data_IF_892757199318
#
_entry.id   IF_892757199318
#
_cell.length_a   1.000
_cell.length_b   1.000
_cell.length_c   1.000
_cell.angle_alpha   90.00
_cell.angle_beta   90.00
_cell.angle_gamma   90.00
#
_symmetry.space_group_name_H-M   'P 1'
#
loop_
_entity.id
_entity.type
_entity.pdbx_description
1 polymer ?
#
# COMPACT_ATOMS: atom_id res chain seq x y z
N UNK A 1 -13.49 11.60 -12.52
CA UNK A 1 -13.19 13.42 -11.82
C UNK A 1 -12.86 13.47 -10.46
N UNK A 2 -11.93 12.36 -10.08
CA UNK A 2 -11.10 12.68 -8.80
C UNK A 2 -9.90 12.06 -8.41
N UNK A 3 -9.34 12.17 -10.16
CA UNK A 3 -7.54 12.39 -10.56
C UNK A 3 -6.66 12.94 -9.88
N UNK A 4 -5.55 12.93 -9.30
CA UNK A 4 -4.66 13.86 -8.87
C UNK A 4 -3.74 14.25 -10.13
N UNK A 5 -2.73 14.78 -10.36
CA UNK A 5 -2.12 15.45 -11.41
C UNK A 5 -1.25 14.32 -12.10
N UNK A 6 -0.75 13.41 -11.25
CA UNK A 6 -0.23 11.90 -11.17
C UNK A 6 -0.91 11.04 -12.01
N UNK A 7 -2.27 10.82 -11.99
CA UNK A 7 -3.08 9.81 -12.49
C UNK A 7 -3.48 9.47 -13.56
N UNK A 8 -3.14 8.44 -14.27
CA UNK A 8 -3.28 7.45 -15.23
C UNK A 8 -5.08 8.05 -15.75
N UNK A 9 -4.99 7.64 -16.99
CA UNK A 9 -6.38 7.23 -17.75
C UNK A 9 -6.91 5.97 -18.17
N UNK A 10 -7.62 5.33 -17.26
CA UNK A 10 -7.98 4.23 -17.78
C UNK A 10 -8.99 4.43 -18.78
N UNK A 11 -8.54 3.70 -19.97
CA UNK A 11 -9.76 3.85 -21.16
C UNK A 11 -10.24 2.42 -21.81
N UNK A 12 -11.59 2.43 -22.51
CA UNK A 12 -11.78 1.13 -22.39
C UNK A 12 -11.82 0.80 -24.23
N UNK A 13 -11.47 0.11 -25.00
CA UNK A 13 -11.36 -0.11 -26.10
C UNK A 13 -12.62 -0.95 -26.10
N UNK A 14 -13.46 -0.69 -26.63
CA UNK A 14 -15.04 -1.14 -27.46
C UNK A 14 -15.03 -1.84 -28.63
N UNK A 15 -15.03 -3.06 -29.07
CA UNK A 15 -14.22 -3.99 -30.18
C UNK A 15 -15.86 -4.33 -30.92
N UNK A 16 -15.81 -4.72 -32.19
CA UNK A 16 -16.91 -5.74 -32.63
C UNK A 16 -16.38 -7.14 -32.84
N UNK A 17 -17.46 -8.13 -32.98
CA UNK A 17 -17.39 -9.73 -32.71
C UNK A 17 -15.73 -9.73 -33.43
N UNK A 18 -15.78 -9.60 -34.50
CA UNK A 18 -14.38 -9.74 -35.44
C UNK A 18 -13.39 -9.40 -35.23
N UNK A 19 -13.22 -8.25 -34.16
CA UNK A 19 -12.33 -8.05 -33.98
C UNK A 19 -11.77 -8.66 -32.33
N UNK A 20 -10.20 -9.05 -32.66
CA UNK A 20 -9.76 -10.09 -31.67
C UNK A 20 -9.00 -9.75 -30.79
N UNK A 21 -8.73 -9.62 -29.28
CA UNK A 21 -7.24 -9.55 -28.65
C UNK A 21 -6.08 -9.89 -28.99
N UNK A 22 -5.73 -10.58 -30.34
CA UNK A 22 -4.51 -10.49 -31.18
C UNK A 22 -4.29 -9.22 -32.13
N UNK A 23 -5.85 -8.92 -32.61
CA UNK A 23 -5.69 -7.54 -32.94
C UNK A 23 -5.02 -6.58 -32.16
N UNK A 24 -5.77 -6.48 -30.89
CA UNK A 24 -5.67 -5.46 -29.75
C UNK A 24 -4.04 -5.47 -29.69
N UNK A 25 -3.51 -6.79 -29.43
CA UNK A 25 -1.79 -6.46 -28.82
C UNK A 25 -1.05 -6.64 -30.16
N UNK A 26 -1.37 -7.42 -31.45
CA UNK A 26 -0.32 -7.65 -32.53
C UNK A 26 -0.68 -6.66 -33.36
N UNK A 27 -1.64 -5.79 -33.51
CA UNK A 27 -1.89 -4.79 -34.60
C UNK A 27 -2.03 -3.35 -34.25
N UNK A 28 -2.27 -3.28 -32.81
CA UNK A 28 -2.70 -1.73 -32.48
C UNK A 28 -1.22 -1.39 -31.79
N UNK A 29 -0.81 -2.30 -31.01
CA UNK A 29 0.85 -1.70 -30.54
C UNK A 29 1.48 -1.36 -31.45
N UNK A 30 1.75 -2.29 -32.66
CA UNK A 30 2.71 -1.12 -33.69
C UNK A 30 2.27 -0.34 -33.95
N UNK A 31 1.16 0.44 -34.48
CA UNK A 31 0.82 1.76 -34.98
C UNK A 31 0.70 2.18 -33.93
N UNK A 32 0.71 2.50 -32.36
CA UNK A 32 1.14 2.83 -31.14
C UNK A 32 2.30 3.37 -31.06
N UNK A 33 3.41 2.59 -31.43
CA UNK A 33 4.82 2.29 -31.38
C UNK A 33 5.26 3.52 -32.33
N UNK A 34 4.26 3.55 -33.37
CA UNK A 34 4.95 4.79 -35.10
C UNK A 34 4.17 5.51 -34.52
N UNK A 35 3.76 6.13 -33.53
CA UNK A 35 3.21 7.77 -33.25
C UNK A 35 4.62 8.13 -32.66
N UNK A 36 5.19 9.18 -32.79
CA UNK A 36 6.14 9.81 -31.94
C UNK A 36 5.41 10.02 -30.74
N UNK A 37 4.33 10.57 -30.38
CA UNK A 37 3.70 11.08 -29.24
C UNK A 37 3.46 9.86 -28.04
N UNK A 38 4.19 8.88 -28.46
CA UNK A 38 3.77 7.64 -27.86
C UNK A 38 4.64 7.51 -27.22
N UNK A 39 5.45 6.87 -25.88
CA UNK A 39 6.53 6.62 -24.98
C UNK A 39 5.53 5.88 -24.05
N UNK A 40 7.02 4.97 -23.54
CA UNK A 40 7.14 3.80 -22.65
C UNK A 40 5.95 3.01 -22.54
N UNK A 41 5.80 2.69 -23.57
CA UNK A 41 4.82 1.49 -24.59
C UNK A 41 4.87 0.66 -24.10
N UNK A 42 3.70 -0.32 -22.95
CA UNK A 42 4.13 -1.47 -22.43
C UNK A 42 2.81 -2.43 -22.73
N UNK A 43 2.93 -3.64 -23.28
CA UNK A 43 1.87 -4.52 -22.99
C UNK A 43 1.88 -5.62 -22.43
N UNK A 44 1.17 -6.31 -21.60
CA UNK A 44 0.74 -7.29 -20.65
C UNK A 44 -0.88 -7.82 -21.32
N UNK A 45 -0.69 -9.15 -21.98
CA UNK A 45 -1.64 -10.11 -22.15
C UNK A 45 -1.98 -11.08 -21.14
N UNK A 46 -1.20 -11.53 -20.55
CA UNK A 46 -1.66 -12.72 -19.42
C UNK A 46 -1.88 -11.76 -17.97
N UNK A 47 -2.36 -10.78 -17.80
CA UNK A 47 -2.72 -10.39 -16.85
C UNK A 47 -4.14 -10.30 -16.67
N UNK A 48 -4.60 -10.64 -15.51
CA UNK A 48 -6.24 -10.88 -15.00
C UNK A 48 -7.02 -9.86 -16.16
N UNK A 49 -6.62 -8.72 -15.88
CA UNK A 49 -7.09 -7.91 -17.49
C UNK A 49 -6.49 -7.27 -18.49
N UNK A 50 -6.33 -8.14 -19.55
CA UNK A 50 -4.89 -7.74 -20.18
C UNK A 50 -4.86 -5.99 -21.08
N UNK A 51 -3.82 -5.51 -20.94
CA UNK A 51 -4.08 -4.40 -20.79
C UNK A 51 -2.36 -3.49 -21.79
N UNK A 52 -2.59 -2.30 -22.56
CA UNK A 52 -1.45 -1.73 -22.70
C UNK A 52 -1.51 -0.39 -22.29
N UNK A 53 0.04 -0.23 -21.72
CA UNK A 53 -0.06 1.02 -20.76
C UNK A 53 1.31 1.40 -21.80
N UNK A 54 0.83 2.78 -21.73
CA UNK A 54 1.78 4.11 -22.31
C UNK A 54 1.30 5.59 -21.98
N UNK A 55 2.42 6.08 -21.68
CA UNK A 55 2.44 7.31 -22.05
C UNK A 55 2.32 8.27 -23.31
N UNK A 56 1.01 9.07 -23.69
CA UNK A 56 0.54 9.72 -24.64
C UNK A 56 1.14 11.17 -24.17
N UNK A 57 1.92 11.61 -25.13
CA UNK A 57 2.53 12.84 -24.99
C UNK A 57 3.44 13.22 -23.46
N UNK A 58 2.18 13.31 -22.03
CA UNK A 58 2.63 13.57 -21.13
C UNK A 58 1.94 12.86 -20.02
N UNK A 59 0.80 11.92 -20.65
CA UNK A 59 -0.04 11.51 -19.76
C UNK A 59 -0.30 9.73 -19.96
N UNK A 60 -0.44 9.31 -18.79
CA UNK A 60 0.19 7.80 -18.91
C UNK A 60 -1.21 7.16 -18.91
N UNK A 61 -1.75 6.36 -19.90
CA UNK A 61 -2.98 5.44 -20.57
C UNK A 61 -2.75 4.38 -20.34
N UNK A 62 -3.83 3.59 -19.70
CA UNK A 62 -4.21 2.31 -19.28
C UNK A 62 -5.70 2.14 -20.11
N UNK A 63 -4.61 1.67 -21.63
CA UNK A 63 -5.91 0.93 -23.08
C UNK A 63 -6.31 -0.65 -22.16
N UNK A 64 -7.56 -1.20 -21.76
CA UNK A 64 -8.18 -2.52 -22.22
C UNK A 64 -8.91 -2.32 -23.14
N UNK A 65 -9.12 -3.99 -23.08
CA UNK A 65 -9.88 -4.20 -24.28
C UNK A 65 -11.37 -5.29 -23.79
N UNK A 66 -12.39 -4.93 -24.83
CA UNK A 66 -13.46 -5.60 -24.27
C UNK A 66 -14.35 -5.75 -26.16
N UNK A 67 -14.36 -7.09 -26.53
CA UNK A 67 -15.13 -7.41 -27.21
C UNK A 67 -16.73 -7.84 -27.19
N UNK A 68 -17.50 -7.32 -27.82
CA UNK A 68 -18.76 -7.15 -27.76
C UNK A 68 -19.20 -8.64 -28.86
N UNK A 69 -20.09 -8.75 -28.33
CA UNK A 69 -21.28 -10.01 -29.02
C UNK A 69 -21.74 -9.27 -30.29
N UNK A 70 -21.34 -8.13 -30.74
CA UNK A 70 -22.30 -7.13 -32.26
C UNK A 70 -21.53 -7.65 -33.30
N UNK A 71 -21.84 -7.27 -34.40
CA UNK A 71 -21.39 -7.27 -35.95
C UNK A 71 -20.62 -5.70 -36.16
N UNK A 72 -21.18 -4.98 -35.90
CA UNK A 72 -21.21 -3.17 -35.95
C UNK A 72 -21.39 -2.50 -34.54
N UNK A 73 -20.59 -1.53 -33.94
CA UNK A 73 -20.89 -1.13 -32.77
C UNK A 73 -21.78 0.17 -33.09
N UNK A 74 -23.01 0.43 -32.88
CA UNK A 74 -23.64 1.69 -33.06
C UNK A 74 -23.38 2.80 -32.26
N UNK A 75 -23.58 3.89 -33.04
CA UNK A 75 -22.98 5.39 -32.62
C UNK A 75 -23.58 5.64 -30.94
N UNK A 76 -25.19 5.35 -31.04
CA UNK A 76 -26.14 5.19 -29.90
C UNK A 76 -25.86 3.83 -29.07
N UNK A 77 -24.55 3.63 -28.56
CA UNK A 77 -24.65 2.24 -27.91
C UNK A 77 -24.38 2.67 -26.55
N UNK A 78 -25.44 1.92 -25.90
CA UNK A 78 -25.33 2.39 -24.45
C UNK A 78 -24.65 1.23 -23.35
N UNK A 79 -23.54 1.36 -22.67
CA UNK A 79 -22.57 0.31 -22.16
C UNK A 79 -23.80 -0.23 -20.49
N UNK A 80 -24.66 0.70 -20.80
CA UNK A 80 -25.51 0.42 -19.28
C UNK A 80 -26.44 -0.69 -19.58
N UNK A 81 -26.94 -1.18 -20.30
CA UNK A 81 -27.56 -2.17 -21.00
C UNK A 81 -27.32 -3.36 -20.47
N UNK A 82 -27.84 -4.27 -19.96
CA UNK A 82 -27.45 -5.81 -19.46
C UNK A 82 -27.64 -6.26 -20.28
N UNK A 83 -27.79 -5.85 -21.47
CA UNK A 83 -28.05 -7.26 -22.70
C UNK A 83 -26.66 -7.06 -23.91
N UNK A 84 -25.41 -5.98 -23.38
CA UNK A 84 -24.84 -6.09 -23.75
C UNK A 84 -23.12 -7.05 -23.34
N UNK A 85 -23.93 -7.49 -22.19
CA UNK A 85 -22.97 -8.87 -20.98
C UNK A 85 -23.35 -10.11 -21.68
N UNK A 86 -23.97 -10.24 -23.02
CA UNK A 86 -24.59 -11.38 -23.22
C UNK A 86 -23.46 -12.08 -24.34
N UNK A 87 -23.32 -13.34 -23.61
CA UNK A 87 -21.94 -14.14 -24.19
C UNK A 87 -20.31 -13.44 -24.78
N UNK A 88 -20.59 -12.37 -23.69
CA UNK A 88 -18.98 -11.82 -23.64
C UNK A 88 -17.90 -12.96 -22.97
N UNK A 89 -17.01 -12.96 -23.36
CA UNK A 89 -15.77 -13.61 -22.20
C UNK A 89 -15.79 -13.37 -21.16
N UNK A 90 -15.15 -13.95 -19.87
CA UNK A 90 -15.05 -13.21 -18.64
C UNK A 90 -14.07 -12.29 -18.38
N UNK A 91 -13.00 -11.91 -19.62
CA UNK A 91 -11.79 -10.79 -19.17
C UNK A 91 -12.89 -9.55 -19.80
N UNK A 92 -13.62 -9.28 -20.99
CA UNK A 92 -14.61 -8.42 -21.70
C UNK A 92 -15.74 -7.98 -20.96
N UNK A 93 -16.08 -9.35 -19.96
CA UNK A 93 -16.99 -8.85 -18.96
C UNK A 93 -16.46 -8.41 -17.90
N UNK A 94 -15.57 -8.16 -17.59
CA UNK A 94 -14.60 -7.56 -16.51
C UNK A 94 -14.04 -6.07 -16.60
N UNK A 95 -13.50 -5.77 -17.73
CA UNK A 95 -13.31 -4.44 -18.44
C UNK A 95 -14.26 -3.89 -18.78
N UNK A 96 -15.31 -4.22 -19.28
CA UNK A 96 -16.63 -3.35 -19.11
C UNK A 96 -17.30 -2.92 -17.76
N UNK A 97 -17.40 -3.61 -17.12
CA UNK A 97 -17.53 -3.32 -16.18
C UNK A 97 -16.83 -2.22 -14.85
N UNK A 98 -16.21 -2.07 -15.10
CA UNK A 98 -15.28 -0.87 -14.64
C UNK A 98 -16.02 0.23 -15.11
N UNK A 99 -16.22 0.76 -16.25
CA UNK A 99 -16.84 1.75 -16.81
C UNK A 99 -18.47 2.10 -16.50
N UNK A 100 -19.00 0.74 -16.47
CA UNK A 100 -20.85 0.66 -16.17
C UNK A 100 -20.72 0.91 -14.41
N UNK A 101 -19.55 0.33 -13.53
CA UNK A 101 -19.79 0.85 -12.07
C UNK A 101 -19.25 2.35 -12.05
N UNK A 102 -18.36 2.74 -12.81
CA UNK A 102 -18.22 4.27 -12.34
C UNK A 102 -19.49 4.82 -12.41
N UNK A 103 -20.08 5.09 -13.56
CA UNK A 103 -21.41 5.90 -14.17
C UNK A 103 -22.38 5.68 -13.48
N UNK A 104 -22.58 4.10 -12.75
CA UNK A 104 -23.64 3.95 -11.64
C UNK A 104 -23.74 4.62 -10.35
N UNK A 105 -22.35 4.43 -10.05
CA UNK A 105 -22.25 5.52 -8.95
C UNK A 105 -22.16 6.99 -9.09
N UNK A 106 -22.18 7.30 -10.04
CA UNK A 106 -22.43 9.35 -10.47
C UNK A 106 -23.80 9.00 -10.70
N UNK A 107 -24.50 8.06 -10.65
CA UNK A 107 -25.89 8.04 -11.30
C UNK A 107 -26.76 7.76 -9.70
N UNK A 108 -26.20 7.15 -8.91
CA UNK A 108 -26.95 6.93 -7.57
C UNK A 108 -26.35 7.87 -6.52
N UNK A 109 -25.46 8.94 -6.57
CA UNK A 109 -25.22 9.97 -5.64
C UNK A 109 -26.26 11.19 -6.03
N UNK A 110 -26.16 11.89 -5.07
CA UNK A 110 -27.80 13.16 -4.93
C UNK A 110 -26.99 14.34 -5.26
N UNK A 111 -25.50 14.48 -4.88
CA UNK A 111 -24.75 15.55 -5.12
C UNK A 111 -22.94 14.81 -6.11
N UNK A 112 -22.82 15.53 -7.02
CA UNK A 112 -21.79 14.44 -7.11
C UNK A 112 -20.86 15.67 -6.83
N UNK A 113 -20.54 16.95 -6.48
CA UNK A 113 -19.40 17.58 -6.42
C UNK A 113 -19.14 17.34 -4.73
N UNK A 114 -19.97 17.26 -3.97
CA UNK A 114 -19.54 16.78 -2.46
C UNK A 114 -19.47 15.34 -2.37
N UNK A 115 -19.78 14.64 -3.42
CA UNK A 115 -19.15 13.10 -3.22
C UNK A 115 -17.52 13.24 -3.99
N UNK A 116 -17.50 14.03 -5.07
CA UNK A 116 -16.09 14.14 -5.52
C UNK A 116 -15.23 14.69 -4.65
N UNK A 117 -16.01 15.84 -3.58
CA UNK A 117 -14.37 16.42 -3.17
C UNK A 117 -14.43 15.37 -1.59
N UNK A 118 -15.23 14.45 -1.19
CA UNK A 118 -15.20 13.91 -0.30
C UNK A 118 -14.13 12.33 -0.48
N UNK A 119 -14.56 12.43 -2.13
CA UNK A 119 -13.77 11.29 -2.21
C UNK A 119 -12.46 11.46 -2.83
N UNK A 120 -12.38 12.48 -2.97
CA UNK A 120 -10.28 13.21 -3.00
C UNK A 120 -9.57 13.12 -1.88
N UNK A 121 -10.62 13.71 -0.76
CA UNK A 121 -10.05 13.66 0.60
C UNK A 121 -10.04 12.09 0.94
N UNK A 122 -11.09 11.23 1.13
CA UNK A 122 -10.43 10.23 1.40
C UNK A 122 -9.83 9.11 0.58
N UNK A 123 -9.61 9.17 -0.51
CA UNK A 123 -8.29 8.73 -1.31
C UNK A 123 -7.20 9.20 -0.72
N UNK A 124 -7.21 10.11 -0.29
CA UNK A 124 -5.81 10.80 0.08
C UNK A 124 -5.60 10.05 1.25
N UNK A 125 -6.68 10.57 2.51
CA UNK A 125 -6.22 10.27 3.82
C UNK A 125 -6.00 8.68 3.74
N UNK A 126 -6.47 7.61 3.06
CA UNK A 126 -6.23 6.84 2.84
C UNK A 126 -4.89 5.70 2.51
N UNK A 127 -4.73 6.52 1.63
CA UNK A 127 -2.71 6.69 1.07
C UNK A 127 -1.95 6.93 2.00
N UNK A 128 -2.34 8.05 2.85
CA UNK A 128 -1.83 8.28 4.18
C UNK A 128 -1.47 7.43 5.16
N UNK A 129 -2.07 6.84 5.25
CA UNK A 129 -3.06 5.74 6.71
C UNK A 129 -2.48 4.36 6.23
N UNK A 130 -2.14 4.01 4.49
CA UNK A 130 -1.73 3.23 4.27
C UNK A 130 -2.76 2.10 4.06
N UNK A 131 -4.09 2.25 4.03
CA UNK A 131 -5.11 1.58 3.97
C UNK A 131 -5.83 1.51 2.49
N UNK A 132 -4.55 1.95 1.83
CA UNK A 132 -5.13 1.92 0.14
C UNK A 132 -4.22 0.84 -0.63
N UNK A 133 -4.57 -0.65 -0.93
CA UNK A 133 -4.31 -1.32 -1.93
C UNK A 133 -5.03 -2.65 -2.02
N UNK A 134 -5.89 -2.77 -2.94
CA UNK A 134 -6.50 -4.30 -3.32
C UNK A 134 -5.70 -5.40 -2.96
N UNK A 135 -4.29 -5.47 -3.80
CA UNK A 135 -3.64 -6.50 -3.60
C UNK A 135 -3.16 -7.07 -2.40
N UNK A 136 -2.85 -5.95 -1.48
CA UNK A 136 -2.21 -5.97 -0.23
C UNK A 136 -4.08 -6.32 0.63
N UNK A 137 -4.82 -6.33 0.34
CA UNK A 137 -6.15 -7.24 1.08
C UNK A 137 -6.82 -5.91 1.49
N UNK A 138 -6.19 -4.62 1.75
CA UNK A 138 -7.15 -3.30 1.56
C UNK A 138 -8.48 -2.60 0.89
N UNK A 139 -8.51 -1.19 0.73
CA UNK A 139 -9.62 -1.33 0.26
C UNK A 139 -9.02 -0.48 -1.40
N UNK A 140 -9.55 -0.79 -2.58
CA UNK A 140 -9.03 -0.36 -3.78
C UNK A 140 -10.21 0.50 -4.22
N UNK A 141 -9.86 1.84 -5.18
CA UNK A 141 -10.29 3.48 -5.63
C UNK A 141 -11.99 3.22 -5.81
N UNK A 142 -12.45 1.89 -6.61
CA UNK A 142 -13.97 1.63 -6.49
C UNK A 142 -14.53 1.32 -5.23
N UNK A 143 -14.09 0.59 -4.22
CA UNK A 143 -14.56 0.32 -2.88
C UNK A 143 -14.81 1.52 -2.16
N UNK A 144 -13.47 2.41 -2.12
CA UNK A 144 -13.62 4.02 -1.39
C UNK A 144 -14.39 4.54 -2.07
N UNK A 145 -14.77 4.73 -3.38
CA UNK A 145 -16.11 5.32 -4.08
C UNK A 145 -17.02 5.09 -3.67
N UNK A 146 -17.96 3.44 -3.84
CA UNK A 146 -19.15 3.31 -2.85
C UNK A 146 -18.87 3.58 -1.57
N UNK A 147 -18.06 3.20 -0.54
CA UNK A 147 -18.31 3.51 0.49
C UNK A 147 -18.86 5.30 0.96
N UNK A 148 -17.95 6.09 0.10
CA UNK A 148 -18.42 7.53 -0.16
C UNK A 148 -19.48 7.94 -0.43
N UNK A 149 -20.42 6.87 -1.61
CA UNK A 149 -21.30 7.41 -2.26
C UNK A 149 -22.39 6.89 -1.32
N UNK A 150 -22.02 5.57 -0.55
CA UNK A 150 -22.93 5.13 0.55
C UNK A 150 -23.64 6.34 1.31
N UNK A 151 -22.68 7.29 2.19
CA UNK A 151 -22.71 7.81 3.41
C UNK A 151 -23.40 9.53 2.06
N UNK A 152 -23.39 9.66 0.89
CA UNK A 152 -24.03 10.83 -0.28
C UNK A 152 -25.09 10.15 0.27
N UNK A 153 -25.39 9.13 0.19
CA UNK A 153 -27.08 8.21 -0.31
C UNK A 153 -27.75 8.59 1.08
N UNK A 154 -27.21 8.74 2.32
CA UNK A 154 -27.93 9.16 3.56
C UNK A 154 -27.42 10.09 3.81
N UNK A 155 -27.13 10.94 3.34
CA UNK A 155 -27.11 12.38 3.89
C UNK A 155 -26.93 12.94 2.62
N UNK A 156 -27.89 13.63 2.07
CA UNK A 156 -28.23 14.07 0.14
C UNK A 156 -27.43 15.14 0.41
N UNK A 157 -27.90 16.30 1.41
CA UNK A 157 -28.40 17.52 1.33
C UNK A 157 -26.82 18.13 2.10
N UNK A 158 -25.84 17.45 2.61
CA UNK A 158 -24.53 17.63 3.45
C UNK A 158 -23.59 18.28 2.37
N UNK A 159 -22.54 19.00 2.86
CA UNK A 159 -21.25 19.46 2.56
C UNK A 159 -20.19 18.66 3.00
N UNK A 160 -19.57 18.80 1.63
CA UNK A 160 -18.46 17.65 1.78
C UNK A 160 -17.71 17.34 3.43
N UNK A 161 -17.59 18.31 4.28
CA UNK A 161 -16.85 18.21 5.04
C UNK A 161 -17.81 17.20 6.05
N UNK A 162 -19.12 17.87 6.28
CA UNK A 162 -20.25 16.98 6.88
C UNK A 162 -19.86 15.68 6.45
N UNK A 163 -20.26 14.81 5.27
CA UNK A 163 -20.01 13.83 4.66
C UNK A 163 -18.77 12.92 5.11
N UNK A 164 -17.89 14.01 5.37
CA UNK A 164 -17.00 13.27 5.78
C UNK A 164 -16.86 12.89 7.40
N UNK A 165 -17.28 13.69 8.17
CA UNK A 165 -17.43 13.65 9.61
C UNK A 165 -18.18 12.40 9.58
N UNK A 166 -19.74 12.24 8.90
CA UNK A 166 -20.66 10.64 9.06
C UNK A 166 -20.08 9.94 8.10
N UNK A 167 -18.66 9.98 7.49
CA UNK A 167 -18.00 8.57 7.05
C UNK A 167 -17.36 7.73 7.78
N UNK A 168 -16.80 8.28 8.65
CA UNK A 168 -15.93 7.83 9.65
C UNK A 168 -16.69 7.58 11.16
N UNK A 169 -17.63 8.01 11.45
CA UNK A 169 -18.81 7.77 12.31
C UNK A 169 -19.61 6.21 11.74
N UNK A 170 -19.83 6.68 10.65
CA UNK A 170 -20.74 5.25 10.03
C UNK A 170 -20.34 3.98 9.75
N UNK A 171 -18.55 4.16 9.51
CA UNK A 171 -17.90 2.99 9.28
C UNK A 171 -17.15 2.55 10.81
N UNK A 172 -17.12 3.50 11.53
CA UNK A 172 -16.99 3.18 13.11
C UNK A 172 -17.75 1.71 13.83
N UNK A 173 -19.11 2.08 13.54
CA UNK A 173 -20.18 1.41 14.30
C UNK A 173 -20.47 -0.02 13.25
N UNK A 174 -20.26 -0.01 11.68
CA UNK A 174 -21.03 -0.71 11.15
C UNK A 174 -20.50 -2.14 11.33
N UNK A 175 -21.35 -2.99 11.22
CA UNK A 175 -21.24 -4.17 11.93
C UNK A 175 -21.04 -5.22 10.69
N UNK A 176 -19.64 -5.74 10.36
CA UNK A 176 -18.95 -6.18 9.78
C UNK A 176 -19.40 -7.34 9.92
N UNK A 177 -19.87 -8.89 9.00
CA UNK A 177 -19.66 -8.81 7.30
C UNK A 177 -21.08 -8.37 7.31
N UNK A 178 -21.52 -7.85 7.25
CA UNK A 178 -22.79 -6.85 6.78
C UNK A 178 -22.49 -6.08 5.22
N UNK A 179 -23.40 -6.48 4.40
CA UNK A 179 -22.88 -6.00 2.67
C UNK A 179 -23.16 -4.16 2.80
N UNK A 180 -21.91 -3.68 2.45
CA UNK A 180 -22.41 -2.34 1.65
C UNK A 180 -22.85 -2.31 0.35
N UNK A 181 -24.36 -1.92 0.22
CA UNK A 181 -24.64 -1.69 -1.26
C UNK A 181 -25.36 -0.07 -1.71
N UNK A 182 -25.18 0.36 -2.61
CA UNK A 182 -25.99 1.57 -3.35
C UNK A 182 -26.86 1.38 -3.75
N UNK A 183 -27.70 -0.16 -4.55
CA UNK A 183 -28.37 -0.19 -4.84
C UNK A 183 -28.88 -1.98 -4.78
N UNK A 184 -30.11 -2.09 -5.07
CA UNK A 184 -30.47 -3.54 -4.83
C UNK A 184 -29.83 -4.31 -5.40
N UNK A 185 -29.83 -5.19 -5.32
CA UNK A 185 -29.02 -6.70 -6.01
C UNK A 185 -29.86 -7.05 -7.09
N UNK A 186 -29.54 -6.99 -8.73
CA UNK A 186 -30.44 -7.68 -9.21
C UNK A 186 -29.57 -9.00 -10.09
N UNK A 187 -30.65 -10.05 -10.34
CA UNK A 187 -30.49 -11.04 -10.41
C UNK A 187 -31.17 -10.87 -11.87
N UNK A 188 -30.69 -11.34 -13.23
CA UNK A 188 -31.27 -11.43 -14.92
C UNK A 188 -30.33 -13.35 -14.76
N UNK A 189 -31.61 -14.38 -14.41
CA UNK A 189 -31.76 -15.45 -15.01
C UNK A 189 -31.19 -16.16 -16.51
N UNK A 190 -31.71 -14.99 -17.48
CA UNK A 190 -31.05 -15.51 -19.02
C UNK A 190 -30.36 -14.90 -19.30
N UNK A 191 -29.19 -14.25 -18.57
CA UNK A 191 -27.90 -13.96 -18.86
C UNK A 191 -26.43 -14.76 -18.27
N UNK A 192 -27.60 -15.38 -17.20
CA UNK A 192 -26.33 -16.78 -16.62
C UNK A 192 -25.39 -16.23 -15.96
N UNK A 193 -24.73 -14.94 -15.81
CA UNK A 193 -23.64 -14.47 -15.03
C UNK A 193 -23.84 -14.60 -13.86
N UNK A 194 -22.69 -14.79 -12.84
CA UNK A 194 -22.38 -14.99 -11.14
C UNK A 194 -22.59 -13.82 -10.68
N UNK A 195 -23.40 -13.46 -10.04
CA UNK A 195 -23.63 -12.67 -8.94
C UNK A 195 -23.40 -12.69 -7.74
N UNK A 196 -23.19 -11.90 -6.76
CA UNK A 196 -22.68 -11.63 -5.32
C UNK A 196 -24.01 -12.49 -4.71
N UNK A 197 -23.66 -13.22 -4.19
CA UNK A 197 -25.04 -13.58 -2.77
C UNK A 197 -24.68 -13.61 -1.50
N UNK A 198 -25.50 -13.30 -0.99
CA UNK A 198 -25.15 -13.38 0.67
C UNK A 198 -25.20 -14.85 1.40
N UNK A 199 -25.81 -15.44 1.02
CA UNK A 199 -25.98 -16.72 1.19
C UNK A 199 -24.82 -17.47 0.97
N UNK A 200 -24.07 -17.60 0.04
CA UNK A 200 -22.69 -18.54 -0.40
C UNK A 200 -21.43 -17.37 0.09
N UNK A 201 -21.90 -16.31 0.26
CA UNK A 201 -20.61 -15.51 0.56
C UNK A 201 -19.74 -15.50 1.92
N UNK A 202 -20.45 -16.55 2.96
CA UNK A 202 -20.24 -16.84 4.23
C UNK A 202 -18.78 -16.81 4.65
N UNK A 203 -17.70 -16.40 3.99
CA UNK A 203 -15.97 -16.43 4.39
C UNK A 203 -15.72 -14.82 4.10
N UNK A 204 -16.48 -14.32 3.19
CA UNK A 204 -16.21 -12.55 2.87
C UNK A 204 -15.87 -11.75 4.52
N UNK A 205 -15.30 -10.97 4.75
CA UNK A 205 -14.75 -10.63 6.11
C UNK A 205 -16.17 -8.89 5.83
N UNK A 206 -16.07 -8.40 4.93
CA UNK A 206 -15.87 -6.74 4.72
C UNK A 206 -16.77 -6.90 3.16
N UNK A 207 -18.13 -7.11 2.93
CA UNK A 207 -18.29 -7.46 1.62
C UNK A 207 -18.64 -5.71 1.09
N UNK A 208 -18.24 -4.88 0.01
CA UNK A 208 -18.63 -3.87 -0.17
C UNK A 208 -18.94 -4.30 -2.33
N UNK A 209 -19.99 -4.19 -2.01
CA UNK A 209 -20.73 -4.56 -3.42
C UNK A 209 -21.36 -3.60 -4.67
N UNK A 210 -20.75 -3.66 -6.27
CA UNK A 210 -20.48 -3.30 -7.36
C UNK A 210 -21.90 -2.63 -7.32
N UNK A 211 -22.40 -1.39 -8.14
CA UNK A 211 -23.84 -1.44 -8.24
C UNK A 211 -24.31 -1.85 -9.91
N UNK A 212 -22.93 -1.79 -10.35
CA UNK A 212 -23.55 -2.44 -11.99
C UNK A 212 -23.94 -3.92 -11.98
N UNK A 213 -24.39 -4.30 -12.84
CA UNK A 213 -24.98 -5.53 -12.55
C UNK A 213 -23.77 -6.52 -14.04
N UNK A 214 -23.25 -7.72 -13.16
CA UNK A 214 -23.35 -8.51 -12.32
C UNK A 214 -22.67 -7.99 -11.24
N UNK A 215 -23.37 -7.61 -9.89
CA UNK A 215 -22.91 -6.95 -8.83
C UNK A 215 -22.09 -8.10 -8.20
N UNK A 216 -20.62 -7.60 -7.63
CA UNK A 216 -19.31 -8.56 -7.72
C UNK A 216 -19.16 -7.73 -5.77
N UNK A 217 -18.73 -8.25 -5.16
CA UNK A 217 -17.75 -8.09 -3.97
C UNK A 217 -16.24 -7.16 -4.75
N UNK A 218 -16.23 -6.11 -4.55
CA UNK A 218 -15.11 -5.61 -4.66
C UNK A 218 -13.98 -6.07 -3.97
N UNK A 219 -13.80 -6.67 -2.55
CA UNK A 219 -13.00 -6.21 -1.41
C UNK A 219 -12.89 -8.17 -1.14
N UNK A 220 -12.90 -8.79 -1.83
CA UNK A 220 -12.35 -9.80 -1.84
C UNK A 220 -10.88 -10.98 -0.79
N UNK A 221 -10.24 -9.52 -1.00
CA UNK A 221 -9.03 -10.07 -0.57
C UNK A 221 -8.64 -9.28 0.86
N UNK A 222 -9.74 -8.66 1.39
CA UNK A 222 -9.86 -8.30 2.73
C UNK A 222 -9.54 -9.59 3.55
N UNK A 223 -8.89 -9.42 4.54
CA UNK A 223 -8.13 -10.74 5.22
C UNK A 223 -8.45 -10.03 6.87
N UNK A 224 -8.40 -10.77 8.16
CA UNK A 224 -8.67 -10.42 9.17
C UNK A 224 -7.94 -9.08 10.26
N UNK A 225 -6.62 -9.41 9.79
CA UNK A 225 -5.62 -8.71 10.08
C UNK A 225 -5.61 -6.88 9.57
N UNK A 226 -5.76 -6.98 7.91
CA UNK A 226 -6.42 -5.71 7.24
C UNK A 226 -7.64 -5.16 8.06
N UNK A 227 -8.77 -5.53 8.28
CA UNK A 227 -9.73 -5.60 8.45
C UNK A 227 -9.87 -5.00 10.16
N UNK A 228 -8.68 -5.82 10.64
CA UNK A 228 -8.37 -4.99 12.34
C UNK A 228 -7.98 -3.63 12.14
N UNK A 229 -7.07 -3.38 10.86
CA UNK A 229 -6.24 -2.18 10.61
C UNK A 229 -7.13 -1.54 10.12
N UNK A 230 -8.00 -1.61 9.46
CA UNK A 230 -9.56 -0.75 9.25
C UNK A 230 -10.45 0.16 9.96
N UNK A 231 -11.00 -1.07 10.57
CA UNK A 231 -11.37 -0.69 12.01
C UNK A 231 -11.05 0.27 13.13
N UNK A 232 -9.81 0.10 12.99
CA UNK A 232 -9.01 1.28 13.87
C UNK A 232 -8.92 2.45 13.49
N UNK A 233 -8.84 2.64 12.13
CA UNK A 233 -8.35 3.52 11.28
C UNK A 233 -9.85 4.24 10.92
N UNK A 234 -11.17 3.69 11.21
CA UNK A 234 -12.28 4.59 11.01
C UNK A 234 -12.55 4.85 12.58
N UNK A 235 -12.15 4.09 13.46
CA UNK A 235 -12.09 4.45 14.77
C UNK A 235 -11.33 6.35 15.20
N UNK A 236 -10.54 5.83 14.65
CA UNK A 236 -9.27 7.12 14.41
C UNK A 236 -9.69 8.69 14.07
N UNK A 237 -10.49 8.36 12.66
CA UNK A 237 -10.95 9.61 11.59
C UNK A 237 -12.48 9.58 12.84
N UNK A 238 -12.96 9.04 13.35
CA UNK A 238 -14.47 9.00 14.40
C UNK A 238 -14.01 10.32 15.64
N UNK A 239 -13.02 9.42 16.19
CA UNK A 239 -12.32 10.00 17.41
C UNK A 239 -12.14 11.66 17.09
N UNK A 240 -11.08 11.80 16.07
CA UNK A 240 -10.62 13.37 15.70
C UNK A 240 -12.00 14.06 14.93
N UNK A 241 -12.46 13.39 14.20
CA UNK A 241 -13.98 14.55 13.71
C UNK A 241 -14.70 14.46 14.27
N UNK A 242 -14.70 13.74 15.65
CA UNK A 242 -16.09 13.80 16.94
C UNK A 242 -15.46 15.43 17.57
N UNK A 243 -14.29 15.97 17.16
CA UNK A 243 -14.32 17.28 18.30
C UNK A 243 -14.49 18.21 17.03
N UNK A 244 -15.22 18.06 15.97
CA UNK A 244 -15.68 19.05 15.07
C UNK A 244 -16.86 19.64 15.60
N UNK A 245 -17.65 18.62 16.05
CA UNK A 245 -18.96 18.57 16.32
C UNK A 245 -18.93 19.89 17.51
N UNK A 246 -17.82 20.02 18.13
CA UNK A 246 -17.97 21.11 19.24
C UNK A 246 -18.34 22.76 19.05
N UNK A 247 -19.43 23.00 19.45
CA UNK A 247 -19.85 24.58 18.60
C UNK A 247 -19.26 25.51 19.46
N UNK A 248 -17.94 25.33 20.03
CA UNK A 248 -16.93 26.44 20.42
C UNK A 248 -15.61 26.14 19.94
N UNK A 249 -15.33 25.03 19.00
CA UNK A 249 -14.61 24.52 18.26
C UNK A 249 -13.23 25.94 17.29
N UNK A 250 -12.45 26.09 17.61
CA UNK A 250 -11.80 26.81 17.04
C UNK A 250 -11.43 26.85 15.33
N UNK A 251 -11.06 27.70 14.70
CA UNK A 251 -10.99 27.28 12.74
C UNK A 251 -9.30 26.74 13.22
N UNK A 252 -8.21 26.84 13.90
CA UNK A 252 -7.12 26.28 14.29
C UNK A 252 -7.22 25.03 14.59
N UNK A 253 -8.21 24.69 15.58
CA UNK A 253 -8.33 23.38 16.12
C UNK A 253 -9.46 22.41 15.23
N UNK A 254 -10.41 23.30 14.28
CA UNK A 254 -10.40 22.81 12.83
C UNK A 254 -9.30 22.00 11.79
N UNK A 255 -7.91 23.14 11.48
CA UNK A 255 -7.57 23.05 10.88
C UNK A 255 -6.15 21.63 11.08
N UNK A 256 -6.05 21.61 12.34
CA UNK A 256 -5.17 20.83 13.24
C UNK A 256 -5.65 19.06 12.98
N UNK A 257 -7.27 19.43 13.42
CA UNK A 257 -7.71 17.83 13.25
C UNK A 257 -7.65 17.27 11.74
N UNK A 258 -7.93 18.17 10.57
CA UNK A 258 -7.14 18.07 8.98
C UNK A 258 -6.33 17.36 8.89
N UNK A 259 -5.28 17.77 9.61
CA UNK A 259 -3.47 18.11 9.73
C UNK A 259 -3.46 16.51 10.24
N UNK A 260 -4.00 16.37 11.08
CA UNK A 260 -4.03 14.79 11.74
C UNK A 260 -4.46 13.84 11.23
N UNK A 261 -5.69 13.88 10.66
CA UNK A 261 -6.53 13.06 9.95
C UNK A 261 -5.22 12.70 8.79
N UNK A 262 -4.40 13.93 7.94
CA UNK A 262 -3.29 13.18 7.14
C UNK A 262 -2.18 13.14 7.31
N UNK A 263 -2.13 12.77 8.88
CA UNK A 263 -0.79 12.08 9.14
C UNK A 263 -0.45 10.88 8.64
N UNK A 264 1.28 10.77 8.43
CA UNK A 264 1.25 9.18 7.34
C UNK A 264 1.25 7.98 8.61
N UNK A 265 0.99 6.77 8.27
CA UNK A 265 1.11 5.73 9.11
C UNK A 265 2.15 5.30 9.93
N UNK A 266 1.49 5.12 11.12
CA UNK A 266 2.43 4.92 12.44
C UNK A 266 3.40 3.43 11.75
N UNK A 267 2.84 2.28 11.23
CA UNK A 267 3.29 1.48 10.48
C UNK A 267 4.55 0.72 11.10
N UNK A 268 5.75 1.36 10.53
CA UNK A 268 7.08 1.42 10.93
C UNK A 268 7.69 1.07 12.37
N UNK A 269 6.77 1.98 13.43
CA UNK A 269 6.51 2.45 14.68
C UNK A 269 5.70 1.44 15.76
N UNK A 270 5.05 0.88 14.86
CA UNK A 270 3.39 0.08 15.80
C UNK A 270 4.12 -1.61 15.98
N UNK A 271 4.75 -2.20 14.63
CA UNK A 271 4.83 -3.48 15.02
C UNK A 271 6.83 -3.78 15.41
N UNK A 272 6.60 -4.91 16.36
CA UNK A 272 8.09 -4.96 16.63
C UNK A 272 9.05 -6.02 15.80
N UNK A 273 7.99 -6.24 14.92
CA UNK A 273 8.82 -7.54 14.15
C UNK A 273 8.51 -7.65 12.64
N UNK A 274 9.40 -7.33 11.30
CA UNK A 274 9.20 -7.53 10.18
C UNK A 274 9.63 -8.21 9.26
N UNK A 275 8.98 -8.89 8.12
CA UNK A 275 9.77 -9.34 7.35
C UNK A 275 10.46 -8.26 5.73
N UNK A 276 11.42 -8.21 5.66
CA UNK A 276 11.51 -7.27 4.48
C UNK A 276 11.39 -8.21 2.93
N UNK A 277 10.99 -7.80 2.41
CA UNK A 277 10.81 -8.61 0.66
C UNK A 277 11.86 -7.27 -0.32
N UNK A 278 13.01 -7.86 0.00
CA UNK A 278 14.29 -7.02 -0.88
C UNK A 278 14.05 -7.44 -3.05
N UNK A 279 13.94 -6.65 -3.05
CA UNK A 279 13.73 -6.44 -4.98
C UNK A 279 14.94 -5.50 -5.67
N UNK A 280 16.02 -6.42 -6.32
CA UNK A 280 16.82 -5.62 -6.85
C UNK A 280 16.67 -6.44 -8.49
N UNK A 281 17.36 -5.26 -9.42
CA UNK A 281 17.01 -5.34 -11.02
C UNK A 281 18.39 -4.79 -11.71
N UNK A 282 18.72 -5.14 -12.75
CA UNK A 282 19.91 -4.21 -13.47
C UNK A 282 19.71 -2.81 -13.41
N UNK A 283 18.80 -2.36 -13.75
CA UNK A 283 18.56 -1.36 -14.64
C UNK A 283 16.87 -1.43 -14.10
N UNK A 284 16.31 0.58 -14.17
CA UNK A 284 15.18 0.82 -13.39
C UNK A 284 13.96 0.11 -14.36
N UNK A 285 14.11 -0.27 -15.80
CA UNK A 285 12.90 -0.26 -16.35
C UNK A 285 12.53 -1.89 -16.04
N UNK A 286 13.80 -2.75 -15.79
CA UNK A 286 13.47 -4.15 -15.22
C UNK A 286 12.64 -4.17 -13.69
N UNK A 287 13.63 -3.26 -13.08
CA UNK A 287 12.90 -2.86 -11.75
C UNK A 287 11.69 -2.91 -11.28
N UNK A 288 11.37 -1.69 -12.69
CA UNK A 288 9.66 -1.49 -12.58
C UNK A 288 8.99 -2.67 -12.68
N UNK A 289 9.43 -3.53 -13.92
CA UNK A 289 8.30 -4.74 -13.98
C UNK A 289 9.05 -5.94 -13.31
N UNK A 290 10.01 -5.89 -12.33
CA UNK A 290 10.40 -7.06 -11.43
C UNK A 290 9.27 -6.59 -9.70
N UNK A 291 9.29 -5.36 -9.65
CA UNK A 291 8.48 -4.66 -8.28
C UNK A 291 6.82 -5.01 -8.63
N UNK A 292 6.48 -4.79 -9.87
CA UNK A 292 5.09 -4.95 -10.31
C UNK A 292 4.37 -6.64 -10.01
N UNK A 293 5.75 -7.52 -11.16
CA UNK A 293 5.56 -8.91 -10.64
C UNK A 293 5.91 -9.31 -9.29
N UNK A 294 5.78 -8.98 -8.68
CA UNK A 294 6.33 -9.34 -6.62
C UNK A 294 5.28 -8.92 -6.21
N UNK A 295 4.65 -7.85 -6.26
CA UNK A 295 3.66 -6.62 -5.92
C UNK A 295 2.61 -7.57 -6.59
N UNK A 296 2.14 -7.90 -7.33
CA UNK A 296 0.97 -8.59 -7.77
C UNK A 296 1.01 -10.56 -6.98
N UNK A 297 1.72 -11.02 -6.77
CA UNK A 297 2.11 -12.12 -5.77
C UNK A 297 1.98 -11.99 -4.48
N UNK A 298 1.75 -10.67 -3.79
CA UNK A 298 2.53 -10.38 -2.42
C UNK A 298 1.62 -11.58 -1.70
N UNK A 299 -0.12 -11.45 -2.18
CA UNK A 299 -0.57 -12.04 -1.30
C UNK A 299 -0.94 -13.29 -1.25
N UNK A 300 0.23 -14.15 -1.71
CA UNK A 300 0.46 -15.61 -1.51
C UNK A 300 1.39 -15.45 -0.30
N UNK A 301 2.11 -14.92 0.02
CA UNK A 301 3.39 -14.38 0.83
C UNK A 301 2.40 -14.47 2.42
N UNK A 302 1.68 -13.24 2.26
CA UNK A 302 0.64 -13.17 3.50
C UNK A 302 -0.69 -14.03 3.71
N UNK A 303 -1.00 -15.00 2.45
CA UNK A 303 -1.62 -15.99 2.92
C UNK A 303 -1.15 -16.97 3.89
N UNK A 304 0.22 -17.59 3.21
CA UNK A 304 0.99 -18.60 3.89
C UNK A 304 1.28 -18.46 5.19
N UNK A 305 1.45 -16.94 5.34
CA UNK A 305 2.06 -16.51 6.88
C UNK A 305 0.59 -16.39 7.91
N UNK A 306 -0.32 -16.82 7.54
CA UNK A 306 -1.10 -17.00 8.44
C UNK A 306 -2.51 -18.20 7.95
N UNK A 307 -3.16 -18.37 9.07
CA UNK A 307 -4.37 -19.54 8.82
C UNK A 307 -4.71 -19.66 7.88
N UNK A 308 -5.03 -20.91 7.38
CA UNK A 308 -4.52 -22.48 8.00
C UNK A 308 -3.53 -22.38 8.24
N UNK A 309 -2.50 -22.47 7.62
CA UNK A 309 -1.04 -22.43 6.96
C UNK A 309 0.27 -21.97 8.04
N UNK A 310 -0.40 -20.75 8.83
CA UNK A 310 -0.01 -20.82 9.92
C UNK A 310 -0.19 -19.70 10.93
N UNK A 311 -0.63 -20.38 12.23
CA UNK A 311 -1.52 -19.86 13.35
C UNK A 311 -0.89 -18.80 14.13
N UNK A 312 0.34 -18.94 14.64
CA UNK A 312 0.85 -18.24 15.30
C UNK A 312 1.62 -16.82 15.61
N UNK A 313 1.42 -16.39 13.76
CA UNK A 313 1.38 -15.20 13.51
C UNK A 313 0.31 -14.05 12.88
N UNK A 314 0.34 -12.98 12.92
CA UNK A 314 -0.17 -11.87 12.23
C UNK A 314 0.35 -10.97 11.45
N UNK A 315 -0.11 -11.12 10.55
CA UNK A 315 0.68 -10.08 9.26
C UNK A 315 -0.31 -9.29 8.85
N UNK A 316 0.30 -7.81 8.75
CA UNK A 316 -0.02 -6.50 8.53
C UNK A 316 0.97 -6.02 7.22
N UNK A 317 0.86 -5.77 6.07
CA UNK A 317 1.18 -5.29 5.28
C UNK A 317 1.21 -4.29 4.99
N UNK A 318 1.98 -3.39 4.26
CA UNK A 318 2.45 -2.16 4.07
C UNK A 318 2.47 -2.40 2.61
N UNK A 319 1.58 -1.38 1.87
CA UNK A 319 0.71 -1.29 0.68
C UNK A 319 2.11 -0.83 -0.21
N UNK A 320 2.97 -0.16 0.31
CA UNK A 320 3.91 0.70 -0.43
C UNK A 320 5.35 0.26 -0.78
N UNK A 321 6.04 0.28 -1.61
CA UNK A 321 7.84 -0.37 -1.30
C UNK A 321 8.41 0.97 -0.78
N UNK A 322 9.87 0.71 -0.73
CA UNK A 322 10.72 1.83 -0.22
C UNK A 322 11.87 1.42 -1.28
N UNK A 323 12.06 2.92 -1.65
CA UNK A 323 13.46 2.75 -2.45
C UNK A 323 14.44 3.08 -1.72
N UNK A 324 16.00 2.42 -1.76
CA UNK A 324 16.87 2.10 -0.83
C UNK A 324 17.79 2.93 -1.10
N UNK A 325 18.27 3.88 0.15
CA UNK A 325 18.93 5.00 -0.52
C UNK A 325 20.38 4.72 -1.00
N UNK A 326 21.19 3.56 -0.48
CA UNK A 326 22.65 2.89 -0.46
C UNK A 326 22.92 2.08 -1.25
N UNK A 327 21.43 1.64 -2.26
CA UNK A 327 21.58 0.39 -3.32
C UNK A 327 20.97 0.55 -4.43
N UNK A 328 21.80 0.99 -5.73
CA UNK A 328 20.58 1.23 -7.18
C UNK A 328 19.75 0.36 -7.29
N UNK A 329 18.80 0.77 -8.22
CA UNK A 329 17.71 -0.38 -8.45
C UNK A 329 17.57 -1.59 -7.27
N UNK A 330 17.16 -1.04 -6.00
CA UNK A 330 16.91 -1.85 -4.87
C UNK A 330 15.55 -1.13 -4.08
N UNK A 331 14.72 -1.53 -4.24
CA UNK A 331 13.49 -1.63 -3.11
C UNK A 331 12.81 -2.22 -2.55
N UNK A 332 12.02 -2.27 -1.53
CA UNK A 332 11.47 -2.77 -0.49
C UNK A 332 10.10 -2.95 0.17
N UNK A 333 9.49 -4.24 -0.35
CA UNK A 333 8.44 -4.45 0.36
C UNK A 333 8.38 -4.23 1.86
N UNK A 334 7.35 -4.23 3.04
CA UNK A 334 7.32 -4.17 3.96
C UNK A 334 5.91 -5.35 4.84
N UNK A 335 5.98 -6.43 5.77
CA UNK A 335 5.11 -7.22 6.07
C UNK A 335 5.08 -6.67 7.73
N UNK A 336 4.22 -6.08 8.65
CA UNK A 336 4.41 -5.87 10.06
C UNK A 336 4.10 -7.34 10.89
N UNK A 337 4.83 -7.98 11.63
CA UNK A 337 4.42 -9.16 12.03
C UNK A 337 4.20 -8.87 13.86
N UNK A 338 3.35 -9.61 14.34
CA UNK A 338 2.81 -9.87 15.35
C UNK A 338 2.67 -11.58 15.58
N UNK A 339 3.73 -11.83 17.14
CA UNK A 339 3.43 -13.41 17.34
C UNK A 339 2.77 -13.47 18.75
N UNK A 340 2.03 -14.68 18.14
CA UNK A 340 1.26 -14.74 19.62
C UNK A 340 2.40 -15.11 20.56
N UNK A 341 1.66 -14.95 21.88
CA UNK A 341 2.62 -15.17 23.49
C UNK A 341 2.85 -16.24 23.00
N UNK A 342 4.06 -16.30 24.46
CA UNK A 342 4.77 -17.70 24.64
C UNK A 342 5.37 -18.75 23.28
N UNK A 343 5.22 -18.12 22.41
CA UNK A 343 5.46 -18.90 21.29
C UNK A 343 7.18 -18.71 20.78
N UNK A 344 7.88 -19.61 21.10
CA UNK A 344 9.31 -19.53 21.11
C UNK A 344 9.91 -20.15 19.66
N UNK A 345 9.80 -21.23 18.85
CA UNK A 345 9.79 -21.34 17.87
C UNK A 345 9.28 -20.79 16.33
N UNK A 346 9.61 -19.77 16.19
CA UNK A 346 9.20 -18.74 14.66
C UNK A 346 9.60 -19.42 13.31
N UNK A 347 8.78 -19.99 12.41
CA UNK A 347 9.13 -20.73 11.02
C UNK A 347 8.26 -19.88 10.21
N UNK A 348 8.81 -18.95 9.60
CA UNK A 348 8.38 -18.30 8.13
C UNK A 348 9.19 -19.03 6.94
N UNK A 349 9.81 -19.87 7.17
CA UNK A 349 10.94 -20.59 5.68
C UNK A 349 9.65 -21.04 5.16
N UNK A 350 8.68 -22.37 5.17
CA UNK A 350 7.71 -22.85 4.06
C UNK A 350 6.65 -21.13 3.45
N UNK A 351 6.79 -20.46 3.89
CA UNK A 351 6.11 -19.70 3.45
C UNK A 351 6.73 -18.79 2.25
N UNK A 352 8.23 -18.28 3.00
CA UNK A 352 9.15 -17.85 1.73
C UNK A 352 9.61 -18.70 0.60
N UNK A 353 10.24 -19.97 0.71
CA UNK A 353 10.02 -20.83 -0.01
C UNK A 353 8.58 -21.07 -1.15
N UNK A 354 7.94 -21.13 -0.12
CA UNK A 354 6.53 -21.17 -1.40
C UNK A 354 6.15 -19.99 -2.09
N UNK A 355 6.98 -18.54 -1.85
CA UNK A 355 6.71 -17.71 -2.54
C UNK A 355 7.76 -17.78 -3.27
N UNK A 356 8.91 -18.18 -3.09
CA UNK A 356 10.05 -18.59 -3.99
C UNK A 356 9.37 -18.85 -5.30
N UNK A 357 8.87 -20.27 -4.82
CA UNK A 357 8.60 -21.22 -5.83
C UNK A 357 7.41 -20.38 -6.83
N UNK A 358 6.71 -19.75 -6.28
CA UNK A 358 5.74 -18.62 -7.55
C UNK A 358 6.13 -17.91 -8.32
N UNK A 359 7.47 -17.27 -7.82
CA UNK A 359 8.10 -16.14 -9.07
C UNK A 359 9.06 -16.85 -9.70
N UNK A 360 9.94 -17.95 -9.14
CA UNK A 360 10.92 -18.89 -10.11
C UNK A 360 10.19 -18.77 -11.11
N UNK A 361 8.77 -19.57 -11.31
CA UNK A 361 8.08 -19.81 -12.25
C UNK A 361 7.67 -18.65 -13.47
N UNK A 362 7.58 -17.16 -13.14
CA UNK A 362 7.31 -16.22 -14.06
C UNK A 362 7.87 -16.24 -14.95
N UNK A 363 7.65 -16.45 -16.72
CA UNK A 363 8.29 -16.37 -17.93
C UNK A 363 9.63 -15.58 -17.89
N UNK A 364 9.13 -13.92 -17.30
CA UNK A 364 10.31 -13.18 -18.08
C UNK A 364 11.20 -12.87 -16.69
N UNK A 365 11.56 -13.62 -15.64
CA UNK A 365 12.44 -13.62 -14.86
C UNK A 365 13.91 -14.03 -15.26
N UNK A 366 14.74 -13.03 -14.99
CA UNK A 366 16.09 -12.93 -15.27
C UNK A 366 16.99 -13.53 -14.30
N UNK A 367 17.82 -13.94 -14.50
CA UNK A 367 19.16 -14.76 -13.66
C UNK A 367 19.69 -13.70 -12.79
N UNK A 368 19.57 -11.59 -13.28
CA UNK A 368 20.09 -10.37 -12.74
C UNK A 368 18.54 -10.04 -11.59
N UNK A 369 17.19 -10.63 -12.10
CA UNK A 369 16.25 -10.13 -10.89
C UNK A 369 16.43 -10.68 -9.49
N UNK A 370 16.82 -10.09 -8.67
CA UNK A 370 17.44 -10.32 -7.42
C UNK A 370 15.82 -10.23 -6.46
N UNK A 371 15.61 -11.45 -5.01
CA UNK A 371 14.70 -11.58 -4.45
C UNK A 371 15.04 -12.22 -3.46
N UNK A 372 15.53 -11.27 -2.44
CA UNK A 372 15.56 -11.50 -0.86
C UNK A 372 14.61 -11.39 0.44
N UNK A 373 14.26 -12.24 1.11
CA UNK A 373 13.18 -12.19 2.41
C UNK A 373 14.00 -12.22 3.51
N UNK A 374 14.04 -10.81 4.43
CA UNK A 374 14.79 -11.22 5.63
C UNK A 374 13.77 -10.35 6.66
N UNK A 375 13.98 -11.29 8.18
CA UNK A 375 13.27 -10.91 9.18
C UNK A 375 14.24 -9.83 9.48
N UNK A 376 13.64 -8.65 10.49
CA UNK A 376 13.88 -8.17 10.95
C UNK A 376 13.32 -7.78 12.31
N UNK A 377 13.91 -7.21 13.09
CA UNK A 377 13.47 -6.86 14.41
C UNK A 377 13.29 -5.16 14.57
N UNK A 378 12.56 -4.63 14.71
CA UNK A 378 12.48 -3.05 14.51
C UNK A 378 13.35 -2.19 15.20
N UNK A 379 13.98 -2.12 15.79
CA UNK A 379 15.60 -1.93 16.49
C UNK A 379 16.77 -1.62 15.02
N UNK A 380 16.23 -2.51 14.53
CA UNK A 380 17.22 -3.20 13.59
C UNK A 380 16.59 -2.57 11.95
N UNK A 381 15.76 -1.97 11.74
CA UNK A 381 14.54 -1.42 10.89
C UNK A 381 16.10 -0.85 9.63
N UNK A 382 15.94 -0.41 8.28
CA UNK A 382 16.79 0.10 7.93
C UNK A 382 16.21 1.61 8.03
N UNK A 383 17.42 2.60 8.15
CA UNK A 383 17.38 4.00 7.95
C UNK A 383 16.62 4.72 6.94
N UNK A 384 16.33 4.61 5.61
CA UNK A 384 15.41 4.98 4.49
C UNK A 384 14.00 4.23 4.46
N UNK A 385 13.63 3.78 5.43
CA UNK A 385 12.15 3.64 5.59
C UNK A 385 11.58 4.66 6.34
N UNK A 386 12.05 5.61 7.08
CA UNK A 386 12.08 6.69 7.82
C UNK A 386 11.67 8.21 7.04
N UNK A 387 12.80 7.65 5.41
CA UNK A 387 12.63 9.13 4.79
C UNK A 387 13.08 10.14 5.87
N UNK A 388 12.61 11.51 4.84
CA UNK A 388 12.98 12.53 6.15
C UNK A 388 12.77 12.69 7.50
N UNK A 389 11.65 11.79 8.06
CA UNK A 389 11.62 11.70 9.28
C UNK A 389 12.27 10.65 10.35
N UNK A 390 13.24 11.10 10.93
CA UNK A 390 14.27 10.49 11.63
C UNK A 390 13.20 9.46 12.49
N UNK A 391 14.30 8.52 12.96
CA UNK A 391 13.69 6.98 13.53
C UNK A 391 13.31 7.76 14.95
N UNK A 392 11.88 7.57 15.04
CA UNK A 392 11.66 7.97 16.30
C UNK A 392 12.62 7.87 18.12
N UNK A 393 12.52 8.60 18.71
CA UNK A 393 13.63 8.28 19.88
C UNK A 393 12.93 6.93 20.57
N UNK A 394 11.43 6.99 20.98
CA UNK A 394 11.06 5.53 21.26
C UNK A 394 11.68 4.24 21.32
N UNK A 395 12.38 4.18 20.26
CA UNK A 395 13.65 2.83 19.86
C UNK A 395 14.98 2.83 20.70
N UNK A 396 15.11 4.04 21.64
CA UNK A 396 16.67 4.09 22.42
C UNK A 396 16.14 2.97 23.71
N UNK A 397 17.11 1.77 23.65
CA UNK A 397 16.63 0.91 24.66
C UNK A 397 16.38 1.44 26.01
N UNK A 398 15.49 0.66 27.04
CA UNK A 398 14.89 0.74 28.34
C UNK A 398 16.33 0.93 29.32
N UNK A 399 17.58 0.18 28.64
CA UNK A 399 18.73 0.65 29.02
C UNK A 399 19.30 1.69 28.95
N UNK A 400 19.17 2.59 27.83
CA UNK A 400 19.36 3.93 27.49
C UNK A 400 18.46 5.07 28.33
N UNK A 401 16.95 4.82 28.48
CA UNK A 401 16.09 5.00 29.42
C UNK A 401 16.95 5.66 30.60
N UNK A 402 17.63 4.26 31.57
CA UNK A 402 18.24 4.05 32.71
C UNK A 402 19.45 4.73 32.76
N UNK A 403 19.95 4.74 32.00
CA UNK A 403 21.47 5.48 31.66
C UNK A 403 21.21 7.11 31.39
N UNK A 404 20.19 7.44 31.09
CA UNK A 404 19.68 8.95 30.61
C UNK A 404 19.28 9.55 31.92
N UNK A 405 17.67 8.60 32.78
CA UNK A 405 17.45 8.82 34.19
C UNK A 405 18.53 9.06 34.94
N UNK A 406 19.88 7.91 35.29
CA UNK A 406 20.87 8.31 35.89
C UNK A 406 21.58 9.36 35.81
N UNK A 407 21.82 9.81 34.45
CA UNK A 407 22.82 10.72 34.11
C UNK A 407 21.81 12.04 34.85
N UNK A 408 20.85 12.22 34.24
CA UNK A 408 19.84 13.70 34.80
C UNK A 408 19.64 13.69 36.05
N UNK A 409 19.75 12.14 36.82
CA UNK A 409 19.34 12.36 38.54
C UNK A 409 20.91 12.96 39.37
N UNK A 410 21.79 12.22 38.87
CA UNK A 410 23.04 12.79 38.97
C UNK A 410 23.47 14.20 38.82
N UNK A 411 22.87 14.84 37.84
CA UNK A 411 22.94 16.05 37.42
C UNK A 411 21.96 17.24 38.25
N UNK A 412 21.20 16.58 38.78
CA UNK A 412 20.07 17.45 39.82
C UNK A 412 20.22 17.31 41.27
N UNK A 413 20.66 16.32 41.44
CA UNK A 413 22.03 15.78 42.54
C UNK A 413 22.93 16.80 42.86
N UNK A 414 23.29 17.12 41.78
CA UNK A 414 24.84 18.16 41.95
C UNK A 414 24.49 19.53 41.91
N UNK A 415 22.82 19.88 41.15
CA UNK A 415 22.51 21.81 41.61
C UNK A 415 22.13 22.11 42.67
N UNK A 416 21.34 20.87 43.39
CA UNK A 416 20.27 21.36 44.57
C UNK A 416 21.30 20.98 46.04
N UNK A 417 22.58 20.71 46.24
CA UNK A 417 23.40 20.73 47.37
C UNK A 417 23.74 22.14 47.42
N UNK A 418 22.83 23.15 47.87
CA UNK A 418 23.14 24.05 48.96
C UNK A 418 24.16 25.82 48.75
N UNK A 419 23.72 26.74 49.57
CA UNK A 419 24.16 28.08 48.61
C UNK A 419 24.93 28.98 49.81
N UNK A 420 25.65 30.01 49.14
CA UNK A 420 26.08 30.88 49.97
C UNK A 420 26.70 31.09 51.61
N UNK A 421 27.90 32.32 51.71
CA UNK A 421 28.51 32.72 51.11
C UNK A 421 29.96 33.18 52.24
N UNK A 422 30.97 33.94 51.71
CA UNK A 422 32.40 34.56 52.55
C UNK A 422 33.69 34.21 52.30
N UNK A 423 34.53 35.24 52.17
CA UNK A 423 35.38 35.88 52.48
C UNK A 423 36.71 35.16 51.72
N UNK A 424 36.89 36.12 50.85
CA UNK A 424 38.33 37.08 51.12
C UNK A 424 39.38 36.50 51.03
N UNK A 425 40.87 37.30 50.23
CA UNK A 425 42.13 37.90 50.27
C UNK A 425 42.89 37.00 49.38
N UNK A 426 44.24 37.46 48.72
CA UNK A 426 45.31 37.07 48.20
C UNK A 426 46.04 35.74 47.69
N UNK A 427 47.21 35.58 47.23
CA UNK A 427 47.86 36.65 46.33
C UNK A 427 48.62 35.93 44.98
N UNK A 428 48.81 35.96 43.99
CA UNK A 428 50.11 36.16 43.03
C UNK A 428 50.65 34.66 42.75
N UNK A 429 51.36 35.30 41.45
CA UNK A 429 52.47 34.24 40.79
C UNK A 429 52.02 33.34 39.73
N UNK A 430 52.13 33.55 38.42
CA UNK A 430 53.47 33.63 37.39
C UNK A 430 54.31 32.16 37.05
N UNK A 431 54.52 32.06 35.65
CA UNK A 431 55.67 31.02 34.84
C UNK A 431 55.01 29.43 35.15
N UNK A 432 55.42 28.81 34.08
CA UNK A 432 56.15 28.64 32.86
C UNK A 432 56.00 27.59 32.24
N UNK A 433 56.22 27.47 30.53
CA UNK A 433 56.85 26.86 30.08
C UNK A 433 57.10 25.23 30.59
N UNK A 434 56.78 23.99 29.93
CA UNK A 434 57.49 23.80 28.67
C UNK A 434 56.96 22.18 27.60
N UNK A 435 57.18 22.10 26.51
CA UNK A 435 57.49 20.92 26.21
C UNK A 435 57.28 19.16 25.90
N UNK A 436 56.75 18.69 25.08
CA UNK A 436 56.84 17.18 24.81
C UNK A 436 56.60 16.64 23.84
N UNK A 437 57.33 16.60 22.79
CA UNK A 437 57.36 15.78 21.41
C UNK A 437 57.65 14.28 21.80
N UNK A 438 57.15 13.67 20.93
CA UNK A 438 57.69 13.33 19.56
C UNK A 438 56.49 11.85 19.10
N UNK A 439 56.78 11.81 18.47
CA UNK A 439 56.88 10.51 17.15
C UNK A 439 56.21 9.13 17.49
N UNK A 440 55.85 7.90 16.23
CA UNK A 440 56.27 7.75 15.02
C UNK A 440 55.29 6.86 14.26
N UNK A 441 55.02 7.29 13.29
CA UNK A 441 55.52 5.89 12.03
C UNK A 441 54.49 5.06 12.02
N UNK A 442 54.34 4.54 10.64
CA UNK A 442 54.23 3.99 9.38
C UNK A 442 53.43 2.74 9.59
N UNK A 443 53.03 2.17 8.52
CA UNK A 443 53.41 1.91 7.09
C UNK A 443 52.14 1.54 5.74
N UNK A 444 51.75 2.25 4.74
CA UNK A 444 51.74 1.68 3.19
C UNK A 444 51.29 0.29 3.43
N UNK A 445 49.89 0.85 2.31
CA UNK A 445 50.25 0.23 0.81
C UNK A 445 51.00 -1.18 0.23
N UNK A 446 50.07 -1.33 -0.75
CA UNK A 446 50.36 -2.28 -1.49
C UNK A 446 49.96 -4.34 -1.29
N UNK A 447 49.33 -4.91 -1.99
CA UNK A 447 49.18 -4.96 -3.43
C UNK A 447 49.44 -6.18 -3.99
N UNK A 448 48.27 -6.44 -5.06
CA UNK A 448 48.36 -7.60 -5.82
C UNK A 448 47.86 -8.90 -5.46
N UNK A 449 47.33 -9.83 -6.81
CA UNK A 449 47.21 -11.17 -6.92
C UNK A 449 45.89 -11.78 -7.08
N UNK A 450 45.40 -12.16 -8.48
CA UNK A 450 43.74 -12.72 -8.82
C UNK A 450 43.77 -14.62 -8.17
N UNK A 451 42.61 -14.71 -8.13
CA UNK A 451 41.87 -15.91 -8.58
C UNK A 451 40.27 -16.39 -8.84
N UNK A 452 40.55 -16.82 -10.33
CA UNK A 452 39.30 -17.41 -10.28
C UNK A 452 38.78 -18.24 -9.02
N UNK A 453 36.81 -17.94 -8.96
CA UNK A 453 36.73 -18.66 -8.20
C UNK A 453 34.95 -19.12 -8.91
N UNK A 454 34.99 -20.45 -9.02
CA UNK A 454 33.88 -20.60 -9.46
C UNK A 454 32.49 -20.77 -8.26
N UNK A 455 31.53 -20.06 -8.80
CA UNK A 455 30.63 -19.79 -8.47
C UNK A 455 29.49 -21.12 -8.03
N UNK A 456 29.89 -21.26 -7.22
CA UNK A 456 28.68 -22.40 -6.55
C UNK A 456 27.47 -22.02 -5.62
N UNK A 457 26.56 -22.45 -6.29
CA UNK A 457 25.58 -21.87 -5.85
C UNK A 457 25.26 -22.34 -4.10
N UNK A 458 25.43 -21.09 -3.52
CA UNK A 458 25.27 -21.56 -1.65
C UNK A 458 23.78 -21.77 -1.12
N UNK A 459 23.68 -22.73 -0.85
CA UNK A 459 22.19 -23.39 -0.14
C UNK A 459 22.00 -22.26 0.90
N UNK A 460 20.32 -22.24 0.68
CA UNK A 460 19.61 -21.33 1.74
C UNK A 460 19.73 -21.32 3.57
N UNK A 461 20.21 -20.65 3.95
CA UNK A 461 20.46 -20.51 5.72
C UNK A 461 18.88 -20.60 6.05
N UNK A 462 18.74 -21.87 6.85
CA UNK A 462 17.33 -21.96 7.72
C UNK A 462 17.86 -21.19 8.87
N UNK A 463 17.03 -19.93 8.46
CA UNK A 463 16.70 -18.82 9.67
C UNK A 463 15.71 -19.52 10.99
N UNK A 464 16.43 -20.47 11.69
CA UNK A 464 15.85 -20.73 13.00
C UNK A 464 15.70 -18.75 13.76
N UNK A 465 14.70 -18.59 14.20
CA UNK A 465 15.09 -17.61 15.45
C UNK A 465 14.33 -17.94 17.05
N UNK A 466 15.68 -17.36 17.63
CA UNK A 466 15.28 -17.65 18.77
C UNK A 466 15.45 -15.99 19.18
N UNK A 467 14.59 -15.92 20.71
CA UNK A 467 13.72 -14.73 21.20
C UNK A 467 14.56 -13.41 21.38
#
# INVERSE_FOLDING_TARGET
GVHGPTSDIDTLCVVPKHVTINHFFHSLVPKLKSLNVVKELSAVEDAYVPVIKFCYDTVDIDLIFSRLSLSVIPDEWDPHDNKNLKNLDPKSQKSLNGCRDTDAILKLVPNVDAFRTTLRFIKRWAKKRAVYSNVFGFLGGISWAILTAKICQLYPNQSASHILIKFFHFYDFWKWPSPIKLTEIIKLPNLNLEVWDPATAHKQLAPIITPAYPAMNSTYNINKSTLKVLKREFKRGKDLTTKILNPKISVEEITKIWNDLMEPSDFFLECKHYLQVIISAPDEDFLKGWLGTVESKMRHLVMRLQPPFTHYVTVYPFPYHKKHTDAKFTESFFLGLEFEEGKKDIFLGDAIDYFHSKLHRHPKRTPEMGLDIEYIKAKNLPEFVFGDERRPPKWKSAKDRKKKKKKKKRKRDDEDAHPQDNAKIEDAKEADETKGTTSSAEAKDGGGAGEEKNIESSPAKKQRLEK
#
